data_IF_743179823027
#
_entry.id   IF_743179823027
#
_cell.length_a   1.000
_cell.length_b   1.000
_cell.length_c   1.000
_cell.angle_alpha   90.00
_cell.angle_beta   90.00
_cell.angle_gamma   90.00
#
_symmetry.space_group_name_H-M   'P 1'
#
loop_
_entity.id
_entity.type
_entity.pdbx_description
1 polymer ?
#
# COMPACT_ATOMS: atom_id res chain seq x y z
N UNK A 1 1.39 -4.66 -6.23
CA UNK A 1 1.55 -3.69 -5.25
C UNK A 1 0.58 -2.83 -4.34
N UNK A 2 -0.06 -2.26 -4.91
CA UNK A 2 -1.00 -0.67 -4.45
C UNK A 2 -2.44 -2.00 -4.31
N UNK A 3 -2.78 -2.60 -5.29
CA UNK A 3 -4.39 -3.27 -5.54
C UNK A 3 -4.10 -4.40 -4.37
N UNK A 4 -2.65 -5.33 -3.96
CA UNK A 4 -2.83 -6.15 -2.91
C UNK A 4 -2.42 -5.51 -1.66
N UNK A 5 -2.12 -4.29 -1.20
CA UNK A 5 -1.84 -3.87 0.10
C UNK A 5 -3.41 -2.95 0.23
N UNK A 6 -4.10 -3.32 -0.50
CA UNK A 6 -5.72 -2.16 -0.67
C UNK A 6 -6.73 -3.45 -0.70
N UNK A 7 -5.96 -4.96 -1.61
CA UNK A 7 -6.98 -6.26 -0.89
C UNK A 7 -6.81 -6.58 0.22
N UNK A 8 -5.16 -6.73 1.05
CA UNK A 8 -5.01 -7.11 2.31
C UNK A 8 -5.75 -6.33 3.26
N UNK A 9 -5.44 -4.96 3.03
CA UNK A 9 -6.39 -3.67 4.06
C UNK A 9 -8.20 -4.30 4.07
N UNK A 10 -8.32 -4.91 3.14
CA UNK A 10 -10.20 -4.58 2.74
C UNK A 10 -10.70 -3.50 1.83
N UNK A 11 -9.90 -2.38 1.43
CA UNK A 11 -10.36 -1.48 1.13
C UNK A 11 -10.51 -1.45 -0.03
N UNK A 12 -9.80 -3.00 -1.16
CA UNK A 12 -10.06 -2.54 -2.50
C UNK A 12 -11.32 -2.85 -2.87
N UNK A 13 -11.66 -1.79 -4.26
CA UNK A 13 -12.91 -1.45 -4.71
C UNK A 13 -12.62 -2.78 -6.07
N UNK A 14 -13.83 -3.76 -6.18
CA UNK A 14 -13.41 -4.49 -7.28
C UNK A 14 -14.35 -4.32 -8.67
N UNK A 15 -15.18 -2.67 -8.44
CA UNK A 15 -16.06 -2.84 -9.88
C UNK A 15 -15.14 -3.05 -11.13
N UNK A 16 -16.13 -3.79 -11.50
CA UNK A 16 -15.54 -3.51 -13.18
C UNK A 16 -15.90 -2.32 -14.16
N UNK A 17 -15.27 -2.07 -14.82
CA UNK A 17 -15.52 -1.01 -15.67
C UNK A 17 -16.33 0.57 -15.25
N UNK A 18 -16.73 1.23 -16.12
CA UNK A 18 -16.83 3.13 -15.51
C UNK A 18 -15.80 3.80 -15.58
N UNK A 19 -15.79 5.18 -15.08
CA UNK A 19 -14.69 5.74 -15.72
C UNK A 19 -13.60 5.51 -14.32
N UNK A 20 -12.41 5.79 -15.12
CA UNK A 20 -10.81 6.10 -13.87
C UNK A 20 -11.73 6.81 -12.73
N UNK A 21 -10.34 6.94 -12.13
CA UNK A 21 -10.03 7.59 -11.03
C UNK A 21 -8.38 8.42 -10.74
N UNK A 22 -8.54 9.55 -10.14
CA UNK A 22 -7.16 10.45 -10.16
C UNK A 22 -7.03 9.97 -8.65
N UNK A 23 -5.94 9.92 -8.31
CA UNK A 23 -5.08 9.63 -7.28
C UNK A 23 -4.91 11.11 -6.69
N UNK A 24 -4.91 11.28 -5.24
CA UNK A 24 -3.75 12.29 -4.36
C UNK A 24 -2.48 12.44 -4.88
N UNK A 25 -2.14 13.51 -5.58
CA UNK A 25 -0.68 13.94 -5.38
C UNK A 25 -0.31 14.55 -4.62
N UNK A 26 1.16 14.59 -4.39
CA UNK A 26 1.75 15.33 -3.28
C UNK A 26 1.12 16.66 -3.21
N UNK A 27 1.40 17.75 -2.31
CA UNK A 27 1.36 18.69 -2.21
C UNK A 27 2.67 19.72 -2.97
N UNK A 28 3.90 19.26 -2.42
CA UNK A 28 4.70 19.82 -3.11
C UNK A 28 4.85 19.50 -4.95
N UNK A 29 4.47 18.50 -5.75
CA UNK A 29 4.19 18.41 -6.67
C UNK A 29 3.44 19.53 -7.63
N UNK A 30 1.95 19.83 -6.76
CA UNK A 30 1.14 20.58 -7.05
C UNK A 30 1.35 22.68 -7.15
N UNK A 31 2.63 22.86 -6.64
CA UNK A 31 3.28 23.97 -6.29
C UNK A 31 4.32 24.20 -7.35
N UNK A 32 4.70 23.23 -8.37
CA UNK A 32 5.12 23.76 -9.57
C UNK A 32 4.18 23.95 -10.71
N UNK A 33 4.76 25.45 -10.89
CA UNK A 33 4.03 26.88 -11.48
C UNK A 33 3.23 25.78 -13.65
N UNK A 34 4.14 24.33 -14.08
CA UNK A 34 3.75 24.02 -14.95
C UNK A 34 2.31 23.04 -14.88
N UNK A 35 1.72 22.90 -13.37
CA UNK A 35 0.28 22.02 -12.75
C UNK A 35 -0.34 22.87 -12.46
N UNK A 36 -0.40 24.27 -12.65
CA UNK A 36 -1.84 25.45 -11.79
C UNK A 36 -2.88 24.52 -12.94
N UNK A 37 -2.41 24.57 -14.50
CA UNK A 37 -3.46 24.05 -15.34
C UNK A 37 -4.71 23.73 -15.32
N UNK A 38 -5.60 24.10 -15.36
CA UNK A 38 -7.19 23.78 -15.37
C UNK A 38 -7.71 22.01 -15.34
N UNK A 39 -6.19 21.46 -16.64
CA UNK A 39 -6.33 19.94 -16.35
C UNK A 39 -5.78 19.04 -15.30
N UNK A 40 -5.65 19.36 -14.54
CA UNK A 40 -5.44 18.48 -13.13
C UNK A 40 -6.63 18.11 -12.59
N UNK A 41 -7.20 17.01 -13.10
CA UNK A 41 -8.24 16.61 -12.33
C UNK A 41 -8.11 16.68 -10.96
N UNK A 42 -9.42 16.90 -9.98
CA UNK A 42 -8.93 17.03 -8.86
C UNK A 42 -9.13 15.35 -8.19
N UNK A 43 -8.47 15.61 -7.26
CA UNK A 43 -8.65 13.95 -6.77
C UNK A 43 -10.27 13.50 -6.19
N UNK A 44 -10.30 12.15 -7.04
CA UNK A 44 -11.40 11.31 -6.77
C UNK A 44 -11.82 11.01 -5.21
N UNK A 45 -12.64 11.50 -5.08
CA UNK A 45 -12.94 11.52 -3.50
C UNK A 45 -14.10 10.03 -3.54
N UNK A 46 -13.95 9.41 -2.08
CA UNK A 46 -14.94 8.42 -1.58
C UNK A 46 -14.61 7.04 -1.99
N UNK A 47 -15.37 6.44 -2.38
CA UNK A 47 -15.18 4.91 -2.55
C UNK A 47 -14.10 4.80 -4.03
N UNK A 48 -14.04 5.75 -4.59
CA UNK A 48 -13.80 5.58 -5.83
C UNK A 48 -11.80 5.57 -6.17
N UNK A 49 -12.14 5.99 -5.09
CA UNK A 49 -10.12 6.24 -5.00
C UNK A 49 -9.32 4.75 -4.54
N UNK A 50 -9.94 4.09 -4.51
CA UNK A 50 -9.90 2.36 -3.95
C UNK A 50 -9.95 1.87 -5.09
N UNK A 51 -10.13 2.21 -6.21
CA UNK A 51 -10.07 1.45 -7.39
C UNK A 51 -8.78 0.18 -7.69
N UNK A 52 -8.90 -0.35 -8.58
CA UNK A 52 -7.87 -1.23 -9.03
C UNK A 52 -6.72 -0.32 -10.18
N UNK A 53 -5.56 -0.29 -9.67
CA UNK A 53 -4.33 0.62 -10.25
C UNK A 53 -4.76 0.74 -12.13
N UNK A 54 -5.63 -0.33 -12.76
CA UNK A 54 -5.40 -0.17 -13.63
C UNK A 54 -6.61 1.09 -14.58
N UNK A 55 -7.34 1.47 -12.80
CA UNK A 55 -8.41 2.58 -13.22
C UNK A 55 -7.61 4.04 -13.29
N UNK A 56 -6.09 4.02 -12.83
CA UNK A 56 -5.72 5.26 -12.62
C UNK A 56 -5.29 5.80 -13.74
N UNK A 57 -6.53 7.32 -14.02
CA UNK A 57 -5.54 8.13 -14.58
C UNK A 57 -4.51 9.11 -14.49
N UNK A 58 -3.57 8.09 -15.57
CA UNK A 58 -2.49 8.94 -15.83
C UNK A 58 -2.02 9.89 -17.15
N UNK A 59 -1.22 10.46 -16.83
CA UNK A 59 -0.88 11.64 -17.55
C UNK A 59 0.41 11.60 -17.85
N UNK A 60 0.70 11.85 -19.52
CA UNK A 60 2.33 12.12 -20.12
C UNK A 60 3.12 12.62 -19.95
N UNK A 61 2.63 13.97 -19.33
CA UNK A 61 3.28 15.16 -18.69
C UNK A 61 3.29 15.19 -16.95
N UNK A 62 2.83 14.22 -16.42
CA UNK A 62 2.98 14.31 -15.48
C UNK A 62 2.61 12.55 -14.95
N UNK A 63 3.85 12.06 -14.59
CA UNK A 63 3.75 10.63 -13.86
C UNK A 63 3.84 10.62 -12.56
N UNK A 64 2.70 9.59 -11.97
CA UNK A 64 2.66 9.09 -10.75
C UNK A 64 3.87 9.34 -10.06
N UNK A 65 4.85 9.44 -9.08
CA UNK A 65 5.68 9.36 -8.79
C UNK A 65 5.86 7.91 -7.65
N UNK A 66 4.73 7.62 -7.27
CA UNK A 66 4.25 5.64 -7.01
C UNK A 66 4.96 4.85 -7.90
N UNK A 67 3.91 5.44 -9.30
CA UNK A 67 3.96 4.18 -10.11
C UNK A 67 5.45 4.00 -10.72
N UNK A 68 5.95 5.74 -10.86
CA UNK A 68 7.33 5.60 -11.43
C UNK A 68 8.37 4.95 -10.37
N UNK A 69 8.16 5.15 -9.24
CA UNK A 69 9.39 3.88 -7.92
C UNK A 69 9.04 2.53 -8.45
N UNK A 70 7.87 1.96 -8.67
CA UNK A 70 7.91 0.85 -8.91
C UNK A 70 7.84 0.19 -10.32
N UNK A 71 8.82 1.33 -11.35
CA UNK A 71 9.32 0.93 -12.39
C UNK A 71 8.00 0.81 -13.78
N UNK A 72 7.06 2.03 -13.95
CA UNK A 72 5.46 1.43 -14.46
C UNK A 72 6.60 1.92 -15.68
N UNK A 73 5.82 1.60 -16.82
CA UNK A 73 6.10 1.83 -18.45
C UNK A 73 6.23 2.69 -19.02
N UNK A 74 7.25 3.12 -19.78
CA UNK A 74 8.02 4.41 -20.65
C UNK A 74 6.76 4.50 -21.49
N UNK A 75 5.70 5.73 -21.59
CA UNK A 75 4.72 6.24 -22.62
C UNK A 75 5.52 5.77 -24.19
N UNK A 76 7.09 6.53 -23.49
CA UNK A 76 7.78 6.87 -25.24
C UNK A 76 8.52 6.13 -25.89
N UNK A 77 8.98 4.32 -25.05
CA UNK A 77 9.59 3.34 -25.15
C UNK A 77 8.82 2.04 -25.13
N UNK A 78 9.38 1.39 -26.08
CA UNK A 78 9.06 0.02 -26.06
C UNK A 78 9.56 -0.96 -24.40
N UNK A 79 8.75 -1.91 -23.65
CA UNK A 79 9.30 -2.71 -22.77
C UNK A 79 9.06 -4.01 -23.18
N UNK A 80 10.25 -5.10 -23.76
CA UNK A 80 9.94 -6.69 -23.75
C UNK A 80 9.65 -7.40 -22.81
N UNK A 81 10.26 -6.84 -21.83
CA UNK A 81 10.19 -7.67 -20.11
C UNK A 81 10.41 -6.40 -18.94
N UNK A 82 9.62 -7.01 -18.31
CA UNK A 82 9.71 -6.35 -16.96
C UNK A 82 10.22 -6.85 -16.06
N UNK A 83 11.85 -6.06 -15.57
CA UNK A 83 12.54 -6.65 -14.83
C UNK A 83 11.74 -6.91 -13.06
N UNK A 84 11.83 -7.41 -12.31
CA UNK A 84 11.78 -7.43 -11.17
C UNK A 84 12.83 -6.51 -10.50
N UNK A 85 12.66 -5.51 -9.64
CA UNK A 85 13.56 -4.94 -8.81
C UNK A 85 12.78 -4.46 -7.60
N UNK A 86 13.79 -4.48 -6.53
CA UNK A 86 13.55 -4.48 -4.83
C UNK A 86 14.48 -3.47 -4.76
N UNK A 87 14.41 -2.12 -5.17
CA UNK A 87 15.46 -0.97 -4.50
C UNK A 87 14.89 -0.38 -3.10
N UNK A 88 15.44 -0.06 -2.63
CA UNK A 88 15.32 1.31 -1.74
C UNK A 88 14.36 1.91 -1.45
N UNK A 89 14.41 2.76 -2.66
CA UNK A 89 13.51 3.77 -2.94
C UNK A 89 12.50 3.15 -2.98
N UNK A 90 11.55 2.05 -3.39
CA UNK A 90 10.23 1.25 -3.29
C UNK A 90 10.20 1.33 -1.89
N UNK A 91 11.12 0.37 -0.99
CA UNK A 91 10.37 0.35 0.25
C UNK A 91 10.36 1.47 1.08
N UNK A 92 10.99 2.63 0.91
CA UNK A 92 10.61 3.96 1.40
C UNK A 92 9.07 4.65 0.82
N UNK A 93 8.81 4.50 -0.52
CA UNK A 93 7.98 4.66 -1.41
C UNK A 93 6.93 3.89 -0.38
N UNK A 94 6.97 2.20 -0.18
CA UNK A 94 5.81 1.49 0.43
C UNK A 94 5.79 2.21 2.19
N UNK A 95 6.86 2.53 2.38
CA UNK A 95 6.25 3.23 4.29
C UNK A 95 5.85 4.45 4.33
N UNK A 96 5.81 5.41 3.22
CA UNK A 96 5.73 6.83 2.87
C UNK A 96 4.40 7.35 2.27
N UNK A 97 4.24 6.45 1.32
CA UNK A 97 3.25 6.67 0.34
C UNK A 97 1.99 7.22 1.14
N UNK A 98 1.22 8.08 0.79
CA UNK A 98 -0.13 8.07 1.41
C UNK A 98 -0.95 7.03 0.83
N UNK A 99 -1.15 5.90 0.21
CA UNK A 99 -1.99 4.98 -0.57
C UNK A 99 -1.64 3.58 1.10
N UNK A 100 -0.33 3.64 0.48
CA UNK A 100 0.11 2.59 1.78
C UNK A 100 0.11 2.87 3.16
N UNK A 101 0.10 3.96 3.84
CA UNK A 101 0.06 4.74 4.97
C UNK A 101 -1.84 4.22 5.23
N UNK A 102 -2.69 4.66 4.22
CA UNK A 102 -4.09 4.27 4.36
C UNK A 102 -4.17 2.51 4.56
N UNK A 103 -3.62 2.28 3.72
CA UNK A 103 -3.80 0.70 3.39
C UNK A 103 -3.53 -0.23 4.97
N UNK A 104 -2.09 0.15 5.66
CA UNK A 104 -1.51 -0.29 6.83
C UNK A 104 -2.57 0.26 7.92
N UNK A 105 -3.23 1.14 7.96
CA UNK A 105 -3.90 2.06 9.20
C UNK A 105 -5.25 0.86 8.98
N UNK A 106 -5.90 1.32 7.99
CA UNK A 106 -7.05 -0.18 7.86
C UNK A 106 -7.12 -1.52 7.75
N UNK A 107 -5.83 -2.16 7.25
CA UNK A 107 -5.22 -3.36 7.75
C UNK A 107 -5.23 -3.67 9.16
N UNK A 108 -4.59 -2.41 10.12
CA UNK A 108 -4.42 -2.63 11.00
C UNK A 108 -5.48 -2.97 11.98
N UNK A 109 -6.29 -2.00 11.44
CA UNK A 109 -7.65 -2.20 11.92
C UNK A 109 -8.55 -3.33 12.11
N UNK A 110 -8.56 -3.76 10.84
CA UNK A 110 -8.83 -5.71 10.53
C UNK A 110 -8.31 -6.54 11.35
N UNK A 111 -7.18 -6.41 11.64
CA UNK A 111 -6.34 -7.35 12.37
C UNK A 111 -6.80 -7.24 13.86
N UNK A 112 -6.40 -6.28 14.13
CA UNK A 112 -6.89 -5.74 15.86
C UNK A 112 -8.23 -6.44 16.20
N UNK A 113 -9.95 -5.99 15.16
CA UNK A 113 -11.04 -6.00 15.18
C UNK A 113 -11.15 -7.94 15.17
N UNK A 114 -10.33 -9.01 14.33
CA UNK A 114 -10.09 -10.32 14.23
C UNK A 114 -9.46 -10.83 15.72
N UNK A 115 -9.17 -10.16 16.25
CA UNK A 115 -7.93 -10.62 17.57
C UNK A 115 -7.69 -9.97 18.66
N UNK A 116 -8.55 -9.24 19.01
CA UNK A 116 -7.96 -8.20 20.16
C UNK A 116 -7.26 -8.70 20.86
N UNK A 117 -7.66 -9.91 21.61
CA UNK A 117 -7.45 -10.34 22.56
C UNK A 117 -5.87 -11.09 22.97
N UNK A 118 -5.24 -11.26 21.34
CA UNK A 118 -3.73 -11.88 21.22
C UNK A 118 -3.07 -11.35 20.44
N UNK A 119 -1.88 -10.94 21.20
CA UNK A 119 -0.66 -10.68 20.32
C UNK A 119 -0.39 -12.07 18.51
N UNK A 120 -0.49 -12.66 19.11
CA UNK A 120 0.26 -13.74 18.13
C UNK A 120 -1.07 -14.37 17.54
N UNK A 121 -2.52 -14.07 17.67
CA UNK A 121 -3.26 -14.22 16.87
C UNK A 121 -3.25 -12.97 15.91
N UNK A 122 -3.08 -11.84 15.97
CA UNK A 122 -2.91 -10.76 15.43
C UNK A 122 -1.79 -10.73 14.60
N UNK A 123 -0.40 -11.43 14.65
CA UNK A 123 0.62 -12.04 14.15
C UNK A 123 -0.22 -13.14 13.10
N UNK A 124 -0.48 -13.78 13.25
CA UNK A 124 -0.96 -15.37 12.19
C UNK A 124 -1.94 -14.89 11.71
N UNK A 125 -2.86 -14.01 11.89
CA UNK A 125 -4.02 -13.08 10.92
C UNK A 125 -3.16 -12.38 10.32
N UNK A 126 -1.79 -11.46 10.39
CA UNK A 126 -1.23 -10.33 9.33
C UNK A 126 -0.50 -11.07 8.29
N UNK A 127 -0.50 -12.54 8.61
CA UNK A 127 0.74 -13.13 7.87
C UNK A 127 -0.43 -14.27 6.80
N UNK A 128 -1.93 -14.00 7.33
CA UNK A 128 -2.67 -14.98 6.44
C UNK A 128 -3.31 -14.20 5.53
N UNK A 129 -3.47 -12.91 6.27
CA UNK A 129 -3.97 -11.68 5.24
C UNK A 129 -2.90 -11.02 4.10
N UNK A 130 -1.41 -11.20 4.14
CA UNK A 130 -0.44 -10.84 3.40
C UNK A 130 0.16 -11.94 2.44
N UNK A 131 0.34 -12.81 3.49
CA UNK A 131 1.57 -13.74 2.32
C UNK A 131 0.74 -15.30 2.33
N UNK A 132 -0.59 -15.34 3.18
CA UNK A 132 -1.30 -16.86 3.25
C UNK A 132 -0.68 -17.93 3.62
N UNK A 133 -0.12 -17.80 4.48
CA UNK A 133 0.91 -18.59 5.21
C UNK A 133 0.99 -18.59 6.80
N UNK A 134 1.96 -19.77 7.26
CA UNK A 134 1.33 -18.52 8.94
C UNK A 134 3.28 -18.61 9.54
N UNK A 135 3.32 -17.53 10.28
CA UNK A 135 4.48 -17.03 10.90
C UNK A 135 5.10 -18.03 11.17
N UNK A 136 7.37 -18.35 10.96
CA UNK A 136 7.76 -19.15 12.05
C UNK A 136 8.07 -18.40 13.17
N UNK A 137 8.86 -19.36 13.64
CA UNK A 137 9.10 -18.94 15.05
C UNK A 137 10.12 -17.85 15.48
N UNK A 138 10.84 -17.33 14.67
CA UNK A 138 11.45 -16.39 14.51
C UNK A 138 10.80 -15.05 14.42
N UNK A 139 10.12 -14.84 13.11
CA UNK A 139 9.40 -13.99 12.95
C UNK A 139 8.44 -14.00 13.85
N UNK A 140 7.46 -14.63 14.21
CA UNK A 140 6.89 -14.40 16.03
C UNK A 140 7.57 -13.85 16.86
N UNK A 141 8.71 -14.33 17.33
CA UNK A 141 9.35 -13.60 18.32
C UNK A 141 9.75 -12.08 18.45
N UNK A 142 10.19 -11.53 16.32
CA UNK A 142 10.77 -10.49 16.09
C UNK A 142 9.62 -9.18 16.86
N UNK A 143 8.63 -9.81 15.69
CA UNK A 143 7.10 -8.96 15.83
C UNK A 143 6.24 -9.40 16.89
N UNK A 144 6.18 -9.77 18.15
CA UNK A 144 6.02 -9.77 19.41
C UNK A 144 6.57 -9.13 20.02
N UNK A 145 7.93 -8.64 20.01
CA UNK A 145 8.83 -7.61 20.30
C UNK A 145 8.15 -6.01 19.76
N UNK A 146 8.34 -6.32 18.63
CA UNK A 146 8.08 -4.86 17.73
C UNK A 146 6.41 -4.75 18.58
N UNK A 147 5.40 -5.39 18.70
CA UNK A 147 4.17 -5.05 19.37
C UNK A 147 4.34 -4.76 20.70
N UNK A 148 5.36 -5.10 21.36
CA UNK A 148 5.17 -4.95 22.96
C UNK A 148 6.06 -3.26 22.75
N UNK A 149 6.39 -2.66 21.64
CA UNK A 149 6.90 -1.37 22.41
C UNK A 149 5.73 -0.49 21.96
N UNK A 150 4.64 -0.87 21.73
CA UNK A 150 3.36 -0.28 21.77
C UNK A 150 2.42 -0.58 22.89
N UNK A 151 1.91 0.36 23.63
CA UNK A 151 0.87 0.43 24.77
C UNK A 151 -0.34 0.69 24.77
N UNK A 152 -1.66 -0.58 24.80
CA UNK A 152 -0.89 -2.20 24.63
C UNK A 152 -0.96 -2.50 23.43
N UNK A 153 0.16 -3.64 23.98
CA UNK A 153 0.54 -4.56 22.86
C UNK A 153 -0.36 -4.96 21.73
N UNK A 154 -1.59 -5.43 22.36
CA UNK A 154 -2.53 -5.93 21.31
C UNK A 154 -3.35 -4.77 20.78
N UNK A 155 -3.27 -3.37 21.19
CA UNK A 155 -3.86 -2.10 20.76
C UNK A 155 -3.47 -2.36 19.26
N UNK A 156 -4.57 -0.86 18.49
CA UNK A 156 -4.86 -1.04 17.29
C UNK A 156 -3.69 -0.14 17.03
N UNK A 157 -2.76 0.63 17.54
CA UNK A 157 -1.39 1.08 17.06
C UNK A 157 0.01 0.36 16.91
N UNK A 158 -0.31 -0.81 17.33
CA UNK A 158 0.55 -2.11 17.49
C UNK A 158 -0.06 -2.57 15.97
N UNK A 159 -1.25 -2.88 15.65
CA UNK A 159 -1.93 -3.34 14.53
C UNK A 159 -1.25 -3.04 13.51
N UNK A 160 -1.20 -1.33 13.59
CA UNK A 160 -0.81 -1.00 12.51
C UNK A 160 0.15 -0.57 12.24
N UNK A 161 1.18 -0.87 13.35
CA UNK A 161 3.14 -0.88 12.92
C UNK A 161 3.26 -2.30 12.49
N UNK A 162 2.37 -3.69 13.05
CA UNK A 162 2.41 -4.73 12.49
C UNK A 162 2.01 -4.57 10.66
N UNK A 163 0.83 -3.98 10.61
CA UNK A 163 0.52 -4.01 9.09
C UNK A 163 1.72 -3.38 8.15
N UNK A 164 2.19 -1.67 8.68
CA UNK A 164 3.73 -0.97 8.55
C UNK A 164 4.16 -2.66 7.57
N UNK A 165 5.48 -3.32 8.47
CA UNK A 165 5.61 -3.77 8.27
C UNK A 165 5.59 -5.08 7.50
N UNK A 166 4.16 -5.67 7.16
CA UNK A 166 4.15 -6.83 6.60
C UNK A 166 3.84 -6.15 4.80
N UNK A 167 3.10 -5.03 4.96
CA UNK A 167 2.93 -4.49 3.25
C UNK A 167 4.51 -3.92 2.86
N UNK A 168 5.69 -3.72 3.73
CA UNK A 168 7.02 -3.51 3.31
C UNK A 168 8.01 -4.64 3.08
N UNK A 169 7.44 -5.72 3.56
CA UNK A 169 8.35 -7.19 3.10
C UNK A 169 8.60 -7.26 1.77
N UNK A 170 9.62 -7.63 1.43
CA UNK A 170 10.06 -8.32 -0.02
C UNK A 170 9.18 -9.56 -0.25
N UNK A 171 8.64 -10.49 0.25
CA UNK A 171 7.81 -11.30 0.57
C UNK A 171 6.26 -10.98 -0.44
N UNK A 172 6.44 -9.77 0.40
CA UNK A 172 4.40 -9.27 0.32
C UNK A 172 4.88 -8.27 -1.47
N UNK A 173 6.15 -8.05 -1.74
CA UNK A 173 6.04 -7.22 -2.82
C UNK A 173 6.16 -8.13 -4.37
N UNK A 174 7.05 -9.25 -4.17
CA UNK A 174 7.82 -9.92 -5.07
C UNK A 174 6.50 -11.43 -5.14
N UNK A 175 5.53 -11.33 -4.91
CA UNK A 175 4.50 -12.37 -4.70
C UNK A 175 4.04 -12.88 -6.10
N UNK A 176 3.58 -13.55 -6.98
CA UNK A 176 3.56 -14.01 -7.93
C UNK A 176 2.22 -15.18 -7.64
#
# INVERSE_FOLDING_TARGET
>A
MRDSALAAAGLLNRQVGGPGFQPALPAGLLSADALQSERLMKPTAGPGRHRRGVYINVQRMLPLPMLQAFDAANPNGTCARRARSTNPLQALTLLNDPVFNEAATALGRRIHAAAADSNTRQIHRAFQLCLARAPDAAELAVLQKLMATHTPATGQAACTALARVMINLEEFITRD
#
